data_IF_716008400756
#
_entry.id   IF_716008400756
#
_cell.length_a   1.000
_cell.length_b   1.000
_cell.length_c   1.000
_cell.angle_alpha   90.00
_cell.angle_beta   90.00
_cell.angle_gamma   90.00
#
_symmetry.space_group_name_H-M   'P 1'
#
loop_
_entity.id
_entity.type
_entity.pdbx_description
1 polymer ?
#
# COMPACT_ATOMS: atom_id res chain seq x y z
N UNK A 1 -38.61 28.28 10.41
CA UNK A 1 -38.57 27.33 9.67
C UNK A 1 -38.63 25.65 10.28
N UNK A 2 -39.14 24.78 9.63
CA UNK A 2 -39.67 23.63 10.49
C UNK A 2 -38.91 22.85 11.22
N UNK A 3 -38.64 22.30 12.18
CA UNK A 3 -37.97 21.73 12.88
C UNK A 3 -36.92 20.47 12.03
N UNK A 4 -38.03 19.79 11.06
CA UNK A 4 -37.34 18.72 10.02
C UNK A 4 -36.50 19.58 9.40
N UNK A 5 -37.09 20.78 8.35
CA UNK A 5 -36.08 21.30 7.77
C UNK A 5 -34.87 21.68 7.71
N UNK A 6 -34.53 22.18 9.64
CA UNK A 6 -33.33 22.29 10.15
C UNK A 6 -32.52 21.31 10.31
N UNK A 7 -32.86 20.38 10.59
CA UNK A 7 -32.76 18.81 11.22
C UNK A 7 -31.50 18.16 9.85
N UNK A 8 -32.70 18.10 8.63
CA UNK A 8 -31.96 17.52 7.31
C UNK A 8 -30.97 18.98 6.47
N UNK A 9 -31.02 20.17 6.86
CA UNK A 9 -30.02 20.64 6.81
C UNK A 9 -28.74 20.46 7.06
N UNK A 10 -28.72 20.52 8.20
CA UNK A 10 -27.64 19.87 9.19
C UNK A 10 -27.31 18.56 9.36
N UNK A 11 -27.80 17.76 9.18
CA UNK A 11 -27.43 15.92 8.46
C UNK A 11 -26.68 16.44 6.94
N UNK A 12 -27.23 17.18 5.69
CA UNK A 12 -26.64 17.31 4.60
C UNK A 12 -25.09 18.09 4.61
N UNK A 13 -25.20 19.09 5.78
CA UNK A 13 -23.74 19.83 6.05
C UNK A 13 -22.84 19.29 6.40
N UNK A 14 -23.59 18.31 7.42
CA UNK A 14 -22.18 17.44 8.35
C UNK A 14 -22.00 16.33 6.60
N UNK A 15 -22.61 16.05 5.91
CA UNK A 15 -22.35 14.87 4.88
C UNK A 15 -21.00 15.14 3.75
N UNK A 16 -21.53 16.54 3.64
CA UNK A 16 -20.56 17.44 3.02
C UNK A 16 -19.57 18.29 3.54
N UNK A 17 -19.62 18.20 4.81
CA UNK A 17 -18.30 18.34 4.88
C UNK A 17 -17.27 17.13 5.85
N UNK A 18 -18.16 15.79 5.71
CA UNK A 18 -17.21 14.70 5.63
C UNK A 18 -16.81 14.77 4.04
N UNK A 19 -17.21 14.35 3.85
CA UNK A 19 -17.23 14.52 1.60
C UNK A 19 -15.57 15.04 1.44
N UNK A 20 -15.97 16.50 1.70
CA UNK A 20 -14.85 17.55 1.78
C UNK A 20 -13.63 17.49 2.44
N UNK A 21 -13.73 17.14 3.68
CA UNK A 21 -12.62 16.61 3.82
C UNK A 21 -11.84 15.47 3.69
N UNK A 22 -12.71 14.33 3.21
CA UNK A 22 -12.16 12.80 2.95
C UNK A 22 -11.51 13.02 1.27
N UNK A 23 -12.18 14.30 0.72
CA UNK A 23 -11.19 14.62 -0.71
C UNK A 23 -9.80 14.78 -0.08
N UNK A 24 -9.61 16.30 0.64
CA UNK A 24 -8.60 16.87 1.42
C UNK A 24 -7.56 16.08 1.41
N UNK A 25 -8.11 15.05 2.54
CA UNK A 25 -7.05 14.07 2.64
C UNK A 25 -6.45 13.25 1.74
N UNK A 26 -7.33 12.87 1.54
CA UNK A 26 -7.20 11.46 0.38
C UNK A 26 -5.90 12.00 -0.81
N UNK A 27 -6.23 12.88 -1.51
CA UNK A 27 -5.48 13.92 -2.35
C UNK A 27 -4.09 14.04 -1.30
N UNK A 28 -4.32 14.85 -0.47
CA UNK A 28 -3.00 14.88 0.71
C UNK A 28 -1.92 13.63 0.41
N UNK A 29 -2.50 12.77 1.55
CA UNK A 29 -1.67 11.61 1.50
C UNK A 29 -1.20 11.00 0.40
N UNK A 30 -2.04 10.99 -1.37
CA UNK A 30 -1.14 10.42 -2.30
C UNK A 30 -0.13 11.34 -2.64
N UNK A 31 -0.38 12.98 -2.76
CA UNK A 31 0.93 13.67 -2.85
C UNK A 31 1.91 13.21 -2.19
N UNK A 32 1.76 13.46 -1.04
CA UNK A 32 3.09 12.94 0.18
C UNK A 32 3.59 11.69 -0.41
N UNK A 33 2.86 10.93 -0.96
CA UNK A 33 3.29 9.56 -0.84
C UNK A 33 3.77 9.09 -2.57
N UNK A 34 3.53 10.12 -3.06
CA UNK A 34 3.96 10.45 -4.56
C UNK A 34 5.69 11.30 -4.27
N UNK A 35 5.46 11.72 -3.34
CA UNK A 35 6.69 12.74 -2.58
C UNK A 35 8.04 11.91 -2.32
N UNK A 36 7.66 10.90 -1.36
CA UNK A 36 8.18 9.30 -0.90
C UNK A 36 9.22 8.74 -2.00
N UNK A 37 8.22 8.70 -3.28
CA UNK A 37 8.43 7.63 -4.09
C UNK A 37 7.68 7.11 -4.86
N UNK A 38 7.69 7.26 -6.16
CA UNK A 38 6.77 6.71 -7.61
C UNK A 38 7.44 5.42 -8.14
N UNK A 39 7.04 4.19 -8.24
CA UNK A 39 7.38 2.86 -9.04
C UNK A 39 6.77 3.13 -10.10
N UNK A 40 7.41 2.61 -10.90
CA UNK A 40 6.63 1.55 -12.37
C UNK A 40 6.09 0.38 -12.32
N UNK A 41 6.14 -0.09 -10.72
CA UNK A 41 5.22 -1.67 -10.14
C UNK A 41 5.45 -1.11 -8.37
N UNK A 42 4.49 -2.36 -8.27
CA UNK A 42 4.45 -2.29 -6.64
C UNK A 42 5.93 -3.58 -6.05
N UNK A 43 6.65 -4.05 -6.58
CA UNK A 43 7.57 -4.43 -7.07
C UNK A 43 8.89 -3.84 -6.71
N UNK A 44 8.91 -3.28 -7.80
CA UNK A 44 9.58 -2.26 -8.14
C UNK A 44 9.67 -1.56 -6.86
N UNK A 45 8.66 -0.97 -6.12
CA UNK A 45 8.55 0.15 -5.29
C UNK A 45 9.03 -1.09 -3.66
N UNK A 46 8.68 -2.40 -3.94
CA UNK A 46 9.22 -3.08 -2.63
C UNK A 46 10.94 -2.85 -2.42
N UNK A 47 11.34 -3.58 -3.53
CA UNK A 47 12.78 -3.53 -3.81
C UNK A 47 13.65 -2.67 -3.65
N UNK A 48 13.13 -1.41 -4.10
CA UNK A 48 13.36 -0.05 -3.46
C UNK A 48 13.15 0.17 -1.80
N UNK A 49 12.36 0.00 -1.24
CA UNK A 49 12.41 -0.08 0.24
C UNK A 49 13.45 -0.94 0.86
N UNK A 50 13.52 -1.87 0.16
CA UNK A 50 14.24 -2.71 0.66
C UNK A 50 15.82 -2.28 0.52
N UNK A 51 16.30 -1.63 -0.82
CA UNK A 51 17.50 -1.15 -0.67
C UNK A 51 17.95 -0.05 0.15
N UNK A 52 16.94 0.26 0.80
CA UNK A 52 16.72 2.03 1.40
C UNK A 52 17.14 1.43 3.33
N UNK A 53 16.48 0.78 3.25
CA UNK A 53 15.96 -0.03 4.56
C UNK A 53 16.94 -1.42 4.92
N UNK A 54 17.81 -2.10 4.53
CA UNK A 54 18.71 -2.98 4.31
C UNK A 54 19.83 -2.48 4.20
N UNK A 55 21.43 -3.18 4.26
CA UNK A 55 22.35 -2.82 4.11
C UNK A 55 22.77 -3.62 2.74
N UNK A 56 23.64 -3.10 1.90
CA UNK A 56 23.83 -3.26 0.78
C UNK A 56 24.27 -5.12 0.36
N UNK A 57 24.72 -5.76 1.59
CA UNK A 57 24.91 -7.24 1.52
C UNK A 57 23.36 -8.39 1.35
N UNK A 58 22.15 -6.96 1.67
CA UNK A 58 21.02 -8.17 1.45
C UNK A 58 20.45 -8.96 0.54
N UNK A 59 19.82 -10.04 0.20
CA UNK A 59 19.60 -10.70 -0.51
C UNK A 59 17.79 -10.40 -0.87
N UNK A 60 17.36 -10.32 -2.02
CA UNK A 60 15.63 -10.00 -1.66
C UNK A 60 15.08 -10.65 -2.76
N UNK A 61 13.89 -11.58 -2.24
CA UNK A 61 12.99 -12.33 -3.21
C UNK A 61 11.35 -11.49 -2.78
N UNK A 62 10.77 -11.54 -3.70
CA UNK A 62 8.95 -11.06 -3.56
C UNK A 62 8.67 -12.71 -4.07
N UNK A 63 7.67 -12.83 -2.58
CA UNK A 63 7.27 -14.13 -1.76
C UNK A 63 6.07 -13.33 -2.60
N UNK A 64 5.44 -12.22 -2.66
CA UNK A 64 4.24 -12.37 -3.32
C UNK A 64 4.04 -10.50 -3.79
N UNK A 65 2.86 -10.26 -4.71
CA UNK A 65 2.60 -8.89 -5.16
C UNK A 65 1.39 -9.34 -6.04
N UNK A 66 0.56 -8.99 -5.33
CA UNK A 66 -0.85 -9.09 -5.92
C UNK A 66 -1.91 -8.09 -5.12
N UNK A 67 -2.92 -8.22 -5.89
CA UNK A 67 -4.02 -7.03 -5.08
C UNK A 67 -4.58 -8.02 -3.41
N UNK A 68 -4.57 -6.94 -2.36
CA UNK A 68 -5.29 -7.23 -1.52
C UNK A 68 -6.77 -7.39 -1.12
N UNK A 69 -7.61 -7.30 -1.90
CA UNK A 69 -8.85 -7.93 -1.95
C UNK A 69 -8.73 -9.26 -2.34
N UNK A 70 -8.96 -10.25 -1.73
CA UNK A 70 -9.31 -11.55 -2.45
C UNK A 70 -9.73 -12.02 -3.73
N UNK A 71 -11.06 -11.09 -3.62
CA UNK A 71 -11.79 -11.03 -5.13
C UNK A 71 -11.28 -10.27 -5.62
N UNK A 72 -10.15 -9.02 -5.75
CA UNK A 72 -10.20 -8.77 -6.91
C UNK A 72 -10.69 -7.11 -7.12
N UNK A 73 -11.14 -6.77 -5.87
CA UNK A 73 -12.21 -5.39 -6.42
C UNK A 73 -11.60 -4.56 -6.16
N UNK A 74 -10.37 -4.69 -5.35
CA UNK A 74 -9.95 -3.03 -5.33
C UNK A 74 -8.30 -3.46 -5.92
N UNK A 75 -8.40 -3.36 -7.63
CA UNK A 75 -7.23 -4.29 -8.58
C UNK A 75 -5.95 -3.20 -8.16
N UNK A 76 -6.19 -1.99 -7.48
CA UNK A 76 -5.42 -0.78 -7.24
C UNK A 76 -4.78 -0.83 -6.01
N UNK A 77 -5.09 -1.68 -5.42
CA UNK A 77 -4.63 -1.82 -4.28
C UNK A 77 -3.49 -3.05 -3.69
N UNK A 78 -2.23 -2.93 -3.70
CA UNK A 78 -1.48 -4.40 -3.90
C UNK A 78 -0.92 -4.40 -2.43
N UNK A 79 -0.74 -5.67 -1.70
CA UNK A 79 0.07 -6.08 -0.89
C UNK A 79 1.19 -6.67 -1.61
N UNK A 80 2.46 -6.22 -0.71
CA UNK A 80 3.85 -6.74 -1.44
C UNK A 80 4.62 -7.75 0.02
N UNK A 81 4.83 -8.81 -0.63
CA UNK A 81 5.73 -9.42 0.44
C UNK A 81 6.79 -9.68 -0.20
N UNK A 82 8.36 -9.44 0.51
CA UNK A 82 9.34 -9.79 0.43
C UNK A 82 10.20 -10.87 1.15
N UNK A 83 10.76 -11.54 1.12
CA UNK A 83 11.94 -12.34 1.78
C UNK A 83 13.04 -11.38 1.51
N UNK A 84 13.76 -10.87 2.97
CA UNK A 84 14.88 -10.74 2.96
C UNK A 84 15.95 -11.20 3.81
N UNK A 85 17.70 -11.35 3.55
CA UNK A 85 18.32 -11.71 4.04
C UNK A 85 19.43 -10.93 4.49
N UNK A 86 20.21 -10.21 5.29
CA UNK A 86 20.89 -9.49 5.63
C UNK A 86 21.56 -9.57 6.91
N UNK A 87 22.68 -9.01 6.60
CA UNK A 87 23.82 -8.87 8.28
C UNK A 87 23.05 -7.92 9.12
N UNK A 88 22.24 -7.10 9.20
CA UNK A 88 21.77 -6.44 10.02
C UNK A 88 20.26 -5.30 8.95
N UNK A 89 20.00 -4.67 9.97
CA UNK A 89 18.89 -3.70 9.20
C UNK A 89 19.69 -2.37 9.14
N UNK A 90 19.25 -1.45 8.71
CA UNK A 90 20.02 0.00 8.01
C UNK A 90 19.22 0.88 9.31
N UNK A 91 18.52 0.22 9.94
CA UNK A 91 17.73 1.51 11.63
C UNK A 91 18.94 0.98 12.37
N UNK A 92 19.37 0.10 12.26
CA UNK A 92 20.50 -0.91 13.61
C UNK A 92 19.01 -1.89 14.38
N UNK A 93 17.94 -1.74 14.09
CA UNK A 93 16.71 -2.74 14.77
C UNK A 93 17.26 -4.31 14.23
N UNK A 94 16.70 -4.98 15.65
CA UNK A 94 17.08 -6.44 15.33
C UNK A 94 16.67 -7.54 14.04
N UNK A 95 17.26 -7.78 13.20
CA UNK A 95 16.84 -9.02 12.25
C UNK A 95 15.69 -10.08 12.81
N UNK A 96 15.29 -10.36 12.44
CA UNK A 96 14.57 -12.13 12.70
C UNK A 96 16.07 -13.19 12.49
N UNK A 97 15.24 -14.40 13.13
CA UNK A 97 16.25 -15.34 12.99
C UNK A 97 17.14 -15.37 12.12
N UNK A 98 18.39 -16.27 11.75
CA UNK A 98 19.40 -16.21 10.67
C UNK A 98 19.71 -15.25 9.75
N UNK A 99 19.35 -13.86 10.26
CA UNK A 99 19.29 -12.66 9.51
C UNK A 99 18.44 -12.75 8.38
N UNK A 100 17.12 -13.39 8.80
CA UNK A 100 16.04 -13.38 7.46
C UNK A 100 15.10 -12.28 8.37
N UNK A 101 14.18 -11.86 7.36
CA UNK A 101 12.91 -11.02 7.46
C UNK A 101 11.56 -11.13 6.15
N UNK A 102 11.13 -10.80 6.52
CA UNK A 102 9.37 -11.35 5.89
C UNK A 102 8.48 -10.07 5.42
N UNK A 103 9.65 -8.67 5.46
CA UNK A 103 8.88 -7.74 5.75
C UNK A 103 7.49 -7.08 4.17
N UNK A 104 6.27 -7.28 4.52
CA UNK A 104 5.05 -6.55 3.89
C UNK A 104 4.43 -5.50 3.89
N UNK A 105 4.06 -4.77 3.01
CA UNK A 105 3.30 -3.27 2.83
C UNK A 105 2.43 -3.20 1.71
N UNK A 106 1.31 -2.06 1.51
CA UNK A 106 1.22 -1.41 0.76
C UNK A 106 1.48 -0.65 0.00
N UNK A 107 0.96 -1.20 -1.66
CA UNK A 107 0.87 -0.23 -2.95
C UNK A 107 0.03 0.08 -3.33
N UNK A 108 -0.29 1.47 -3.61
CA UNK A 108 -1.72 1.85 -4.45
C UNK A 108 -0.72 2.50 -5.96
N UNK A 109 -1.98 2.12 -6.88
CA UNK A 109 -1.58 2.34 -8.09
C UNK A 109 -2.67 4.19 -8.14
N UNK A 110 -1.87 4.88 -8.38
CA UNK A 110 -2.73 6.61 -8.45
C UNK A 110 -3.49 5.94 -10.16
N UNK A 111 -4.05 7.20 -10.68
CA UNK A 111 -4.39 7.60 -11.89
C UNK A 111 -3.95 7.85 -13.08
N UNK A 112 -2.58 8.23 -12.24
CA UNK A 112 -1.55 8.39 -13.34
C UNK A 112 -0.99 6.72 -14.22
N UNK A 113 -0.64 5.88 -13.15
CA UNK A 113 -0.48 4.64 -13.24
C UNK A 113 0.80 4.67 -12.78
N UNK A 114 1.16 5.54 -11.71
CA UNK A 114 2.45 5.09 -10.85
C UNK A 114 2.13 4.49 -9.85
N UNK A 115 2.99 3.34 -8.81
CA UNK A 115 2.68 3.00 -7.96
C UNK A 115 3.51 3.49 -6.21
N UNK A 116 2.74 4.04 -5.52
CA UNK A 116 3.15 4.75 -4.70
C UNK A 116 3.00 3.93 -3.39
N UNK A 117 4.47 3.58 -2.35
CA UNK A 117 3.98 3.30 -0.96
C UNK A 117 2.95 4.07 0.21
N UNK A 118 2.75 3.15 0.74
CA UNK A 118 1.51 3.23 1.90
C UNK A 118 1.95 2.55 3.23
N UNK A 119 2.31 3.62 4.36
CA UNK A 119 2.53 2.37 5.25
C UNK A 119 1.08 1.83 6.09
N UNK A 120 1.49 0.82 6.63
CA UNK A 120 0.07 0.24 7.30
C UNK A 120 -0.64 0.98 8.08
N UNK A 121 -2.11 0.68 7.95
CA UNK A 121 -2.72 1.47 9.12
C UNK A 121 -4.52 1.49 8.80
N UNK A 122 -5.26 2.03 9.49
CA UNK A 122 -6.92 2.43 9.69
C UNK A 122 -6.88 3.39 8.14
N UNK A 123 -5.77 4.18 8.28
CA UNK A 123 -5.86 5.38 7.07
C UNK A 123 -5.31 4.54 5.42
N UNK A 124 -4.87 3.25 5.60
CA UNK A 124 -5.14 3.09 4.31
C UNK A 124 -6.12 2.49 3.74
N UNK A 125 -6.91 1.52 4.28
CA UNK A 125 -8.81 1.23 4.30
C UNK A 125 -9.33 2.26 4.00
N UNK A 126 -9.02 3.75 4.95
CA UNK A 126 -9.74 4.85 5.00
C UNK A 126 -10.04 5.36 3.30
N UNK A 127 -8.09 5.49 3.05
CA UNK A 127 -8.07 6.32 2.00
C UNK A 127 -8.02 5.27 0.06
N UNK A 128 -8.06 3.96 0.57
CA UNK A 128 -8.17 3.69 -0.69
C UNK A 128 -9.79 3.67 -1.42
N UNK A 129 -10.82 3.74 -0.22
CA UNK A 129 -12.11 3.96 -0.51
C UNK A 129 -12.56 5.53 -1.01
N UNK A 130 -11.79 5.89 -0.42
CA UNK A 130 -12.04 7.11 -1.25
C UNK A 130 -11.36 7.35 -2.54
N UNK A 131 -10.59 7.38 -3.03
CA UNK A 131 -9.18 7.10 -4.01
C UNK A 131 -10.51 6.64 -5.36
N UNK A 132 -10.76 5.86 -5.06
CA UNK A 132 -12.24 5.22 -6.33
C UNK A 132 -13.57 6.71 -6.21
N UNK A 133 -14.04 6.67 -5.14
CA UNK A 133 -15.13 7.51 -5.43
C UNK A 133 -15.11 9.03 -5.63
N UNK A 134 -13.83 9.25 -5.79
CA UNK A 134 -12.73 10.71 -6.16
C UNK A 134 -12.17 10.88 -7.44
N UNK A 135 -11.93 9.43 -8.11
CA UNK A 135 -10.99 9.00 -9.25
C UNK A 135 -10.00 9.45 -9.34
N UNK A 136 -9.28 9.24 -8.24
CA UNK A 136 -7.48 9.21 -8.13
C UNK A 136 -7.12 7.82 -8.18
N UNK A 137 -8.09 6.34 -8.20
CA UNK A 137 -7.28 5.23 -8.10
C UNK A 137 -6.87 4.92 -9.40
N UNK A 138 -6.09 4.22 -9.95
CA UNK A 138 -5.77 3.28 -11.31
C UNK A 138 -6.44 2.51 -11.84
N UNK A 139 -6.13 2.48 -12.91
CA UNK A 139 -6.94 0.83 -13.17
C UNK A 139 -6.30 -0.41 -12.61
N UNK A 140 -5.29 -0.40 -12.02
CA UNK A 140 -5.05 -1.60 -11.05
C UNK A 140 -4.41 -2.69 -12.13
N UNK A 141 -4.20 -3.56 -11.22
CA UNK A 141 -4.14 -5.22 -11.95
C UNK A 141 -4.89 -6.06 -10.88
N UNK A 142 -5.87 -7.17 -11.41
CA UNK A 142 -6.61 -7.94 -10.48
C UNK A 142 -5.94 -9.66 -10.28
N UNK A 143 -4.40 -9.69 -11.42
CA UNK A 143 -4.16 -10.97 -11.34
C UNK A 143 -3.07 -10.93 -10.21
N UNK A 144 -2.69 -11.23 -9.60
CA UNK A 144 -0.99 -11.27 -9.03
C UNK A 144 0.10 -11.76 -10.07
N UNK A 145 1.04 -10.80 -9.66
CA UNK A 145 2.14 -11.31 -10.19
C UNK A 145 3.23 -12.56 -10.01
N UNK A 146 3.10 -12.49 -9.07
CA UNK A 146 3.45 -13.64 -7.95
C UNK A 146 2.65 -14.11 -6.98
N UNK A 147 2.74 -15.52 -7.23
CA UNK A 147 1.52 -16.84 -6.35
C UNK A 147 2.32 -17.26 -5.18
N UNK A 148 2.08 -16.90 -3.55
CA UNK A 148 2.98 -17.27 -3.04
C UNK A 148 2.57 -19.29 -3.04
N UNK A 149 1.57 -19.87 -3.92
CA UNK A 149 1.43 -21.23 -3.85
C UNK A 149 2.29 -21.64 -5.06
N UNK A 150 2.59 -20.91 -5.95
CA UNK A 150 3.64 -21.10 -6.76
C UNK A 150 5.53 -21.42 -7.03
N UNK A 151 5.47 -20.98 -5.53
CA UNK A 151 7.56 -21.29 -5.40
C UNK A 151 8.08 -21.78 -3.93
N UNK A 152 7.50 -22.88 -4.04
CA UNK A 152 7.68 -23.81 -2.97
C UNK A 152 9.10 -24.35 -2.34
N UNK A 153 9.98 -23.93 -3.70
CA UNK A 153 11.26 -24.11 -3.18
C UNK A 153 12.60 -23.23 -2.86
N UNK A 154 12.32 -21.68 -2.87
CA UNK A 154 13.42 -21.13 -3.18
C UNK A 154 13.68 -19.85 -1.81
N UNK A 155 12.42 -20.37 -0.35
CA UNK A 155 12.65 -19.12 0.75
C UNK A 155 13.71 -19.72 1.23
N UNK A 156 14.55 -18.51 1.37
CA UNK A 156 15.95 -18.45 1.93
C UNK A 156 15.46 -18.47 3.48
N UNK A 157 14.81 -18.32 4.12
CA UNK A 157 14.53 -17.85 5.75
C UNK A 157 13.46 -18.90 6.20
N UNK A 158 13.60 -20.57 5.57
CA UNK A 158 13.31 -21.51 5.55
C UNK A 158 14.50 -21.96 6.79
N UNK A 159 14.07 -22.37 8.23
CA UNK A 159 14.75 -23.01 8.69
C UNK A 159 15.25 -24.45 8.56
#
# INVERSE_FOLDING_TARGET
>A
MNKYLRWSLTVAGIAAGVVALSWLYTTWAIADARSKGEYVSAEAGMLALMDKYYPPDHKVEILYAGPNSRDGSKPYVWYVIAEVRASARADGSEMGRNGCDNPGTFFLQTKEGSWVHVPEGFFTLFMTSWMEAFDLAGEGQSTPSTDLIQHQPRQFCVD
#
